data_IF_062680960697
#
_entry.id   IF_062680960697
#
_cell.length_a   1.000
_cell.length_b   1.000
_cell.length_c   1.000
_cell.angle_alpha   90.00
_cell.angle_beta   90.00
_cell.angle_gamma   90.00
#
_symmetry.space_group_name_H-M   'P 1'
#
loop_
_entity.id
_entity.type
_entity.pdbx_description
1 polymer ?
#
# COMPACT_ATOMS: atom_id res chain seq x y z
N UNK A 1 -19.52 -23.67 2.72
CA UNK A 1 -18.23 -23.58 3.60
C UNK A 1 -17.64 -22.08 3.47
N UNK A 2 -17.87 -21.82 4.44
CA UNK A 2 -17.14 -20.44 5.21
C UNK A 2 -15.44 -20.58 4.98
N UNK A 3 -15.04 -19.52 4.31
CA UNK A 3 -13.43 -19.09 4.72
C UNK A 3 -12.94 -19.81 6.35
N UNK A 4 -11.93 -21.23 6.11
CA UNK A 4 -11.42 -20.71 7.90
C UNK A 4 -10.75 -19.70 8.00
N UNK A 5 -10.01 -19.10 9.18
CA UNK A 5 -9.60 -17.65 9.72
C UNK A 5 -8.19 -17.90 8.92
N UNK A 6 -7.39 -19.12 8.32
CA UNK A 6 -6.22 -19.05 7.82
C UNK A 6 -6.70 -18.23 6.22
N UNK A 7 -7.49 -18.73 5.75
CA UNK A 7 -8.17 -18.32 4.33
C UNK A 7 -8.35 -16.74 4.26
N UNK A 8 -9.16 -16.37 5.71
CA UNK A 8 -9.55 -14.50 5.83
C UNK A 8 -7.96 -14.14 5.80
N UNK A 9 -7.03 -14.69 6.69
CA UNK A 9 -5.79 -14.08 6.94
C UNK A 9 -5.12 -13.90 5.69
N UNK A 10 -4.61 -14.83 4.99
CA UNK A 10 -4.28 -14.69 3.60
C UNK A 10 -4.80 -13.72 2.64
N UNK A 11 -6.51 -13.80 2.20
CA UNK A 11 -7.13 -12.45 1.96
C UNK A 11 -7.29 -11.04 2.08
N UNK A 12 -6.84 -11.05 3.53
CA UNK A 12 -6.57 -9.78 4.18
C UNK A 12 -4.95 -9.24 3.57
N UNK A 13 -4.37 -10.03 4.29
CA UNK A 13 -2.59 -10.01 3.39
C UNK A 13 -2.61 -9.46 2.12
N UNK A 14 -3.08 -10.32 1.07
CA UNK A 14 -3.15 -9.91 -0.62
C UNK A 14 -3.94 -8.94 -0.97
N UNK A 15 -5.02 -8.56 -0.13
CA UNK A 15 -5.91 -7.20 -0.79
C UNK A 15 -5.14 -5.99 0.02
N UNK A 16 -3.95 -6.22 1.90
CA UNK A 16 -3.10 -4.92 1.71
C UNK A 16 -2.04 -5.33 0.57
N UNK A 17 -0.97 -5.99 0.15
CA UNK A 17 -0.49 -6.28 -0.61
C UNK A 17 -0.82 -5.37 -2.45
N UNK A 18 -1.90 -5.62 -2.35
CA UNK A 18 -2.36 -4.77 -3.63
C UNK A 18 -2.88 -3.45 -3.77
N UNK A 19 -3.16 -2.91 -2.65
CA UNK A 19 -3.57 -2.10 -2.16
C UNK A 19 -2.03 -1.30 -2.28
N UNK A 20 -1.07 -1.11 -1.22
CA UNK A 20 0.46 -0.89 -1.31
C UNK A 20 0.44 -0.73 -2.41
N UNK A 21 0.58 -1.72 -3.56
CA UNK A 21 1.03 -1.74 -4.78
C UNK A 21 0.91 -0.41 -5.80
N UNK A 22 -0.91 -0.40 -5.62
CA UNK A 22 -1.57 0.76 -6.51
C UNK A 22 -1.13 2.54 -5.36
N UNK A 23 -0.67 2.15 -4.43
CA UNK A 23 -0.44 3.15 -3.14
C UNK A 23 1.34 4.04 -4.04
N UNK A 24 1.53 3.20 -3.93
CA UNK A 24 3.24 2.96 -5.10
C UNK A 24 3.31 3.93 -6.23
N UNK A 25 1.94 2.86 -7.48
CA UNK A 25 2.26 3.58 -8.10
C UNK A 25 1.74 5.34 -8.52
N UNK A 26 0.43 5.84 -7.59
CA UNK A 26 0.04 6.64 -6.94
C UNK A 26 1.61 7.81 -7.12
N UNK A 27 1.96 7.68 -5.84
CA UNK A 27 3.18 7.68 -5.23
C UNK A 27 4.52 8.18 -6.39
N UNK A 28 4.88 7.34 -7.50
CA UNK A 28 5.51 7.30 -8.30
C UNK A 28 5.30 8.22 -9.43
N UNK A 29 3.98 8.56 -9.69
CA UNK A 29 3.55 9.54 -10.48
C UNK A 29 2.93 10.88 -10.28
N UNK A 30 2.76 11.18 -8.42
CA UNK A 30 2.63 12.34 -7.90
C UNK A 30 3.92 13.60 -8.58
N UNK A 31 4.17 14.50 -8.51
CA UNK A 31 4.75 15.48 -9.16
C UNK A 31 4.92 16.55 -7.72
N UNK A 32 3.91 16.74 -6.93
CA UNK A 32 3.79 17.50 -5.84
C UNK A 32 4.39 16.81 -4.33
N UNK A 33 5.17 17.83 -3.88
CA UNK A 33 5.72 17.37 -2.49
C UNK A 33 4.27 17.19 -1.25
N UNK A 34 3.22 17.95 -1.73
CA UNK A 34 2.33 18.02 -1.16
C UNK A 34 1.41 16.81 -0.77
N UNK A 35 1.55 16.43 -2.10
CA UNK A 35 0.23 14.56 -3.01
C UNK A 35 1.36 13.61 -2.31
N UNK A 36 3.05 13.76 -2.47
CA UNK A 36 3.56 12.60 -2.33
C UNK A 36 3.08 12.58 -0.74
N UNK A 37 3.01 13.35 0.14
CA UNK A 37 3.30 13.66 1.43
C UNK A 37 1.94 12.89 2.09
N UNK A 38 0.73 12.99 1.48
CA UNK A 38 -0.37 12.76 1.33
C UNK A 38 -0.51 11.18 1.36
N UNK A 39 -0.24 10.78 -0.01
CA UNK A 39 0.05 9.14 -0.57
C UNK A 39 1.19 8.68 0.79
N UNK A 40 1.94 8.87 1.36
CA UNK A 40 2.95 8.11 1.90
C UNK A 40 2.23 8.33 3.35
N UNK A 41 1.18 9.24 3.87
CA UNK A 41 0.53 9.19 4.94
C UNK A 41 -0.48 8.21 5.19
N UNK A 42 -1.25 7.74 3.75
CA UNK A 42 -2.49 6.45 3.28
C UNK A 42 -1.55 5.41 3.40
N UNK A 43 -0.34 5.31 2.72
CA UNK A 43 0.44 4.24 3.27
C UNK A 43 1.18 3.54 4.72
N UNK A 44 1.52 4.49 5.29
CA UNK A 44 1.65 3.97 6.77
C UNK A 44 0.90 4.23 7.51
N UNK A 45 -0.57 4.30 7.17
CA UNK A 45 -1.54 4.00 8.04
C UNK A 45 -1.85 2.48 7.74
N UNK A 46 -1.44 2.08 6.77
CA UNK A 46 -1.86 0.36 5.90
C UNK A 46 -0.38 -0.17 6.51
N UNK A 47 0.60 0.61 6.88
CA UNK A 47 1.42 -0.43 7.08
C UNK A 47 2.68 0.78 7.63
N UNK A 48 2.74 0.96 9.21
CA UNK A 48 3.76 1.68 9.65
C UNK A 48 4.78 2.40 9.81
N UNK A 49 5.33 1.22 8.97
CA UNK A 49 7.32 1.10 8.72
C UNK A 49 7.46 1.18 6.93
N UNK A 50 6.45 1.52 6.45
CA UNK A 50 6.77 1.61 4.51
C UNK A 50 7.46 3.02 4.26
N UNK A 51 7.85 2.28 3.70
CA UNK A 51 9.22 3.53 3.10
C UNK A 51 8.53 3.32 1.53
N UNK A 52 8.31 4.47 1.05
CA UNK A 52 8.11 4.70 -0.72
C UNK A 52 9.01 5.41 -1.18
N UNK A 53 10.05 4.34 -1.55
CA UNK A 53 11.12 5.26 -2.71
C UNK A 53 10.26 5.34 -4.38
N UNK A 54 10.52 6.17 -4.49
CA UNK A 54 10.31 6.30 -6.55
C UNK A 54 10.94 4.88 -6.93
N UNK A 55 10.35 4.27 -7.38
CA UNK A 55 10.23 2.49 -7.82
C UNK A 55 11.55 2.88 -8.96
N UNK A 56 13.10 2.83 -8.77
CA UNK A 56 14.11 2.96 -9.72
C UNK A 56 13.79 1.60 -10.65
N UNK A 57 13.07 1.89 -11.40
CA UNK A 57 12.49 0.73 -12.94
C UNK A 57 12.38 1.82 -14.03
#
# INVERSE_FOLDING_TARGET
>A
MGRVERQREIARRRKRTVKLKKIREKYAKATSESEKAEILAKARRMSPFIELEPAAG
#
